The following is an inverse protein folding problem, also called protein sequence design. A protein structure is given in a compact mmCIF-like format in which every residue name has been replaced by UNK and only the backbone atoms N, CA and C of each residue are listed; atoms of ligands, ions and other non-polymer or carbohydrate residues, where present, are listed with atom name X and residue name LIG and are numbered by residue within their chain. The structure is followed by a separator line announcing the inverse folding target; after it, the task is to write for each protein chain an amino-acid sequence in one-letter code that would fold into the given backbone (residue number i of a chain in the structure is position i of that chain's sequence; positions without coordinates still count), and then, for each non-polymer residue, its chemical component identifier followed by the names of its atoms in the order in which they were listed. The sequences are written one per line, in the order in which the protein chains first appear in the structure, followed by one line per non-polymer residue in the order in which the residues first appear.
data_IF_355737909799
#
_entry.id   IF_355737909799
#
_cell.length_a   1.000
_cell.length_b   1.000
_cell.length_c   1.000
_cell.angle_alpha   90.00
_cell.angle_beta   90.00
_cell.angle_gamma   90.00
#
_symmetry.space_group_name_H-M   'P 1'
#
loop_
_entity.id
_entity.type
_entity.pdbx_description
1 polymer ?
#
# COMPACT_ATOMS: atom_id res chain seq x y z
N UNK A 1 -0.55 -30.95 16.01
CA UNK A 1 -2.09 -30.60 15.65
C UNK A 1 -1.85 -29.37 14.84
N UNK A 2 -2.43 -29.67 13.29
CA UNK A 2 -2.61 -28.17 12.57
C UNK A 2 -3.76 -27.13 12.47
N UNK A 3 -2.98 -26.00 13.07
CA UNK A 3 -3.99 -24.78 13.19
C UNK A 3 -4.65 -24.70 11.86
N UNK A 4 -5.11 -25.36 10.84
CA UNK A 4 -5.22 -24.70 9.60
C UNK A 4 -6.69 -24.98 8.73
N UNK A 5 -8.27 -25.50 9.87
CA UNK A 5 -8.83 -25.46 9.22
C UNK A 5 -10.81 -24.63 10.30
N UNK A 6 -10.33 -24.36 11.38
CA UNK A 6 -11.10 -23.74 12.39
C UNK A 6 -10.81 -22.35 13.01
N UNK A 7 -11.67 -21.44 12.65
CA UNK A 7 -11.68 -20.03 12.82
C UNK A 7 -11.51 -18.63 12.06
N UNK A 8 -11.67 -18.90 10.97
CA UNK A 8 -11.79 -17.96 9.99
C UNK A 8 -13.15 -17.16 10.10
N UNK A 9 -14.46 -17.64 10.49
CA UNK A 9 -15.37 -16.81 10.79
C UNK A 9 -15.56 -16.13 12.28
N UNK A 10 -14.51 -16.79 13.53
CA UNK A 10 -14.56 -16.40 14.88
C UNK A 10 -13.35 -15.24 14.93
N UNK A 11 -12.20 -14.94 13.91
CA UNK A 11 -11.69 -13.75 14.09
C UNK A 11 -11.82 -12.69 12.96
N UNK A 12 -12.04 -12.05 13.45
CA UNK A 12 -12.23 -10.17 12.72
C UNK A 12 -13.49 -9.81 11.68
N UNK A 13 -14.44 -11.31 12.62
CA UNK A 13 -15.46 -11.23 11.40
C UNK A 13 -15.23 -11.54 10.10
N UNK A 14 -13.97 -12.76 9.75
CA UNK A 14 -13.63 -13.13 8.18
C UNK A 14 -13.13 -12.03 7.61
N UNK A 15 -12.25 -10.87 8.29
CA UNK A 15 -11.68 -9.54 7.74
C UNK A 15 -9.84 -9.66 8.34
N UNK A 16 -9.56 -10.56 8.93
CA UNK A 16 -8.27 -10.61 9.26
C UNK A 16 -7.53 -10.93 8.01
N UNK A 17 -6.30 -10.18 8.36
CA UNK A 17 -5.32 -10.38 7.44
C UNK A 17 -4.01 -11.16 7.54
N UNK A 18 -3.96 -12.03 8.70
CA UNK A 18 -3.20 -13.05 9.06
C UNK A 18 -2.49 -13.62 7.60
N UNK A 19 -3.07 -14.45 6.66
CA UNK A 19 -2.29 -15.13 5.58
C UNK A 19 -1.56 -13.90 4.58
N UNK A 20 -2.07 -12.40 4.72
CA UNK A 20 -1.27 -11.54 4.15
C UNK A 20 0.27 -10.97 5.09
N UNK A 21 0.13 -10.90 5.96
CA UNK A 21 1.18 -11.18 7.19
C UNK A 21 2.25 -11.89 7.04
N UNK A 22 1.57 -13.38 7.03
CA UNK A 22 2.07 -14.55 6.36
C UNK A 22 3.14 -14.42 5.41
N UNK A 23 2.52 -14.35 4.09
CA UNK A 23 2.84 -13.69 2.93
C UNK A 23 4.35 -12.89 3.23
N UNK A 24 4.29 -11.65 3.46
CA UNK A 24 4.97 -10.96 4.07
C UNK A 24 6.26 -11.43 4.57
N UNK A 25 6.15 -12.21 5.70
CA UNK A 25 7.10 -12.76 6.78
C UNK A 25 7.94 -13.89 5.87
N UNK A 26 7.37 -14.80 5.35
CA UNK A 26 7.69 -15.81 5.25
C UNK A 26 8.04 -16.14 3.42
N UNK A 27 7.32 -15.64 2.63
CA UNK A 27 7.57 -15.08 1.09
C UNK A 27 8.36 -13.94 0.84
N UNK A 28 8.16 -12.82 0.99
CA UNK A 28 8.13 -11.76 0.29
C UNK A 28 9.50 -11.32 0.95
N UNK A 29 9.69 -11.33 2.09
CA UNK A 29 10.71 -10.89 3.48
C UNK A 29 12.61 -11.51 2.69
N UNK A 30 12.02 -12.83 2.57
CA UNK A 30 13.29 -13.45 2.77
C UNK A 30 13.67 -13.72 1.02
N UNK A 31 12.67 -13.60 0.38
CA UNK A 31 13.12 -12.98 -1.32
C UNK A 31 13.98 -11.46 -1.54
N UNK A 32 12.75 -11.03 -0.95
CA UNK A 32 13.44 -8.92 -1.14
C UNK A 32 14.90 -9.21 -0.35
N UNK A 33 15.51 -9.61 0.62
CA UNK A 33 16.73 -9.49 1.20
C UNK A 33 17.64 -10.48 0.21
N UNK A 34 17.21 -11.70 -0.10
CA UNK A 34 18.04 -11.92 -1.23
C UNK A 34 18.46 -11.53 -2.49
N UNK A 35 17.09 -11.03 -2.77
CA UNK A 35 17.71 -10.33 -4.21
C UNK A 35 18.52 -8.98 -4.15
N UNK A 36 18.20 -8.67 -2.79
CA UNK A 36 19.35 -7.46 -2.48
C UNK A 36 19.32 -6.39 -3.18
N UNK A 37 18.07 -5.81 -3.77
CA UNK A 37 17.43 -4.72 -4.73
C UNK A 37 17.93 -3.48 -4.50
N UNK A 38 18.63 -2.49 -5.09
CA UNK A 38 18.91 -0.89 -4.75
C UNK A 38 17.33 -0.33 -4.31
N UNK A 39 17.27 0.15 -3.23
CA UNK A 39 15.24 0.58 -2.40
C UNK A 39 15.60 2.26 -3.08
N UNK A 40 16.31 2.52 -3.69
CA UNK A 40 16.02 3.48 -4.61
C UNK A 40 15.79 3.26 -5.98
N UNK A 41 15.75 2.55 -6.65
CA UNK A 41 15.59 1.92 -7.67
C UNK A 41 13.57 1.55 -7.66
N UNK A 42 12.71 1.92 -7.45
CA UNK A 42 11.79 1.52 -7.11
C UNK A 42 11.29 0.84 -7.93
N UNK A 43 11.34 1.00 -9.35
CA UNK A 43 10.49 0.58 -10.57
C UNK A 43 11.25 -1.29 -10.13
N UNK A 44 12.38 -1.38 -10.49
CA UNK A 44 13.19 -2.49 -10.52
C UNK A 44 12.26 -3.45 -8.87
N UNK A 45 12.05 -2.89 -8.02
CA UNK A 45 11.44 -3.34 -6.47
C UNK A 45 10.26 -3.84 -7.11
N UNK A 46 9.63 -3.10 -7.51
CA UNK A 46 7.79 -3.33 -7.65
C UNK A 46 7.67 -4.22 -8.92
N UNK A 47 8.44 -4.55 -9.78
CA UNK A 47 8.32 -5.36 -10.80
C UNK A 47 9.14 -7.10 -10.04
N UNK A 48 9.96 -7.02 -9.17
CA UNK A 48 10.43 -7.81 -8.70
C UNK A 48 8.99 -8.37 -7.66
N UNK A 49 8.37 -7.48 -6.79
CA UNK A 49 7.18 -7.76 -6.34
C UNK A 49 6.03 -8.49 -6.98
N UNK A 50 6.17 -8.15 -8.48
CA UNK A 50 4.85 -8.03 -9.11
C UNK A 50 5.12 -9.64 -9.76
N UNK A 51 6.40 -10.22 -10.18
CA UNK A 51 6.64 -10.84 -10.43
C UNK A 51 6.85 -12.10 -9.39
N UNK A 52 7.05 -12.03 -7.88
CA UNK A 52 7.37 -12.98 -7.43
C UNK A 52 5.91 -13.38 -6.60
N UNK A 53 4.71 -12.37 -6.85
CA UNK A 53 3.36 -12.88 -6.80
C UNK A 53 2.82 -13.37 -7.90
N UNK A 54 3.17 -13.41 -9.18
CA UNK A 54 2.81 -13.84 -10.84
C UNK A 54 1.77 -13.48 -11.20
N UNK A 55 0.69 -12.85 -10.73
CA UNK A 55 -0.70 -12.68 -10.62
C UNK A 55 -0.89 -11.82 -11.11
N UNK A 56 -2.04 -11.64 -12.42
CA UNK A 56 -2.06 -10.67 -12.98
C UNK A 56 -2.68 -9.31 -12.40
N UNK A 57 -3.21 -9.64 -10.91
CA UNK A 57 -4.20 -8.98 -10.02
C UNK A 57 -3.75 -8.88 -8.63
N UNK A 58 -2.50 -9.95 -8.05
CA UNK A 58 -2.12 -9.98 -7.38
C UNK A 58 -2.89 -10.61 -5.81
N UNK A 59 -3.14 -11.69 -6.56
CA UNK A 59 -4.08 -12.55 -6.06
C UNK A 59 -3.28 -13.48 -4.93
N UNK A 60 -2.24 -14.04 -5.45
CA UNK A 60 -1.57 -15.16 -4.83
C UNK A 60 -1.02 -14.92 -3.33
N UNK A 61 0.01 -13.45 -3.08
CA UNK A 61 0.27 -12.64 -2.17
C UNK A 61 -0.45 -11.76 -1.36
N UNK A 62 -1.33 -11.03 -2.01
CA UNK A 62 -2.54 -9.99 -1.93
C UNK A 62 -1.65 -8.79 -1.75
N UNK A 63 -2.45 -8.17 -2.37
CA UNK A 63 -1.91 -6.48 -3.05
C UNK A 63 -2.24 -5.88 -1.61
N UNK A 64 -2.29 -6.27 -0.51
CA UNK A 64 -1.83 -5.68 1.01
C UNK A 64 -0.65 -5.77 1.66
N UNK A 65 -0.43 -7.28 1.04
CA UNK A 65 1.13 -7.50 1.50
C UNK A 65 1.99 -6.81 0.60
N UNK A 66 2.09 -7.11 -0.82
CA UNK A 66 3.05 -6.30 -1.39
C UNK A 66 2.92 -4.89 -1.47
N UNK A 67 1.77 -3.78 -1.33
CA UNK A 67 1.93 -2.68 -1.48
C UNK A 67 2.42 -2.14 0.29
N UNK A 68 2.40 -3.28 1.29
CA UNK A 68 2.87 -2.95 2.31
C UNK A 68 4.84 -3.03 2.36
N UNK A 69 4.97 -3.64 1.69
CA UNK A 69 6.65 -3.79 1.61
C UNK A 69 7.08 -2.63 0.70
N UNK A 70 6.05 -2.79 -0.81
CA UNK A 70 6.79 -1.20 -1.81
C UNK A 70 6.35 -0.07 -1.15
N UNK A 71 6.08 0.54 -0.38
CA UNK A 71 5.85 1.66 0.57
C UNK A 71 6.66 1.91 1.72
N UNK A 72 7.20 0.58 2.03
CA UNK A 72 8.31 0.73 3.37
C UNK A 72 10.08 1.31 2.69
N UNK A 73 10.46 0.07 1.08
CA UNK A 73 10.68 0.88 0.52
C UNK A 73 11.14 1.94 0.31
N UNK A 74 9.76 2.64 -0.38
CA UNK A 74 10.05 4.10 -0.64
C UNK A 74 10.69 4.79 0.43
N UNK A 75 10.70 4.28 1.35
CA UNK A 75 10.41 5.53 2.61
C UNK A 75 12.36 4.71 2.76
N UNK A 76 12.55 3.49 2.28
CA UNK A 76 14.24 3.37 3.09
C UNK A 76 15.07 3.95 1.78
N UNK A 77 14.81 3.78 0.60
CA UNK A 77 15.27 5.06 -0.48
C UNK A 77 15.03 6.41 -0.42
N UNK A 78 14.19 6.60 0.39
CA UNK A 78 14.31 8.21 1.06
C UNK A 78 14.89 8.63 1.81
N UNK A 79 15.08 7.29 2.88
CA UNK A 79 16.37 7.66 4.20
C UNK A 79 17.77 7.73 3.55
N UNK A 80 17.59 6.55 3.00
CA UNK A 80 19.52 6.34 2.12
C UNK A 80 19.55 7.58 1.33
N UNK A 81 18.94 8.10 0.78
CA UNK A 81 19.30 9.28 0.05
C UNK A 81 19.49 10.67 0.91
N UNK A 82 19.10 10.48 2.28
CA UNK A 82 19.14 11.82 3.06
C UNK A 82 18.12 12.69 2.92
N UNK A 83 16.64 12.59 1.76
CA UNK A 83 15.80 13.51 1.51
C UNK A 83 14.86 13.15 1.95
N UNK A 84 14.06 14.02 2.46
CA UNK A 84 12.27 13.97 2.74
C UNK A 84 11.36 12.97 1.87
N UNK A 85 10.64 11.75 2.25
CA UNK A 85 9.62 11.13 1.33
C UNK A 85 9.22 11.92 0.10
N UNK A 86 8.42 12.83 0.21
CA UNK A 86 7.91 14.16 -1.07
C UNK A 86 8.75 13.91 -1.70
N UNK A 87 10.36 14.49 -1.27
CA UNK A 87 11.37 14.79 -2.40
C UNK A 87 11.80 13.36 -2.70
N UNK A 88 11.79 12.60 -2.63
CA UNK A 88 11.92 11.13 -3.04
C UNK A 88 11.01 10.60 -4.09
N UNK A 89 9.74 10.73 -4.10
CA UNK A 89 8.25 10.32 -4.72
C UNK A 89 8.53 11.42 -5.82
N UNK A 90 9.18 12.62 -5.67
CA UNK A 90 8.90 13.64 -6.57
C UNK A 90 9.89 13.47 -8.30
N UNK A 91 11.41 12.41 -7.36
CA UNK A 91 12.77 11.98 -8.43
C UNK A 91 11.72 11.28 -8.69
N UNK A 92 11.20 10.07 -8.07
CA UNK A 92 10.45 8.34 -8.66
C UNK A 92 9.50 9.43 -9.58
N UNK A 93 9.00 10.11 -9.45
CA UNK A 93 7.45 10.27 -10.48
C UNK A 93 8.45 11.54 -11.58
N UNK A 94 9.47 11.97 -11.29
CA UNK A 94 10.14 12.74 -12.37
C UNK A 94 9.35 14.62 -12.25
N UNK A 95 8.97 14.11 -11.22
CA UNK A 95 8.33 15.80 -11.36
C UNK A 95 9.50 16.90 -10.83
N UNK A 96 9.32 18.20 -11.23
CA UNK A 96 9.82 19.11 -11.24
C UNK A 96 9.81 20.16 -10.10
N UNK A 97 10.47 20.99 -9.53
CA UNK A 97 10.23 21.85 -8.89
C UNK A 97 10.00 23.22 -9.35
N UNK A 98 9.04 24.35 -8.61
CA UNK A 98 8.63 24.08 -7.31
C UNK A 98 7.69 23.41 -6.96
N UNK A 99 8.11 22.59 -5.80
CA UNK A 99 6.69 22.10 -5.40
C UNK A 99 5.23 22.46 -5.61
N UNK A 100 3.96 21.48 -5.52
CA UNK A 100 2.37 21.81 -5.59
C UNK A 100 2.44 21.55 -4.10
N UNK A 101 1.96 22.16 -3.43
CA UNK A 101 0.49 21.81 -2.23
C UNK A 101 -0.85 21.77 -2.89
N UNK A 102 -0.98 20.35 -2.84
CA UNK A 102 -2.33 20.69 -3.34
C UNK A 102 -3.36 21.22 -2.67
N UNK A 103 -4.14 21.52 -3.11
CA UNK A 103 -5.41 22.27 -2.37
C UNK A 103 -6.43 20.84 -1.72
N UNK A 104 -6.71 20.92 -0.56
CA UNK A 104 -7.28 20.00 0.07
C UNK A 104 -8.69 19.71 -0.06
N UNK A 105 -9.18 18.65 -0.49
CA UNK A 105 -10.78 18.29 -0.84
C UNK A 105 -11.09 18.11 0.61
N UNK A 106 -12.14 18.41 1.26
CA UNK A 106 -11.72 18.53 3.00
C UNK A 106 -13.55 17.75 2.66
N UNK A 107 -14.04 16.33 2.41
CA UNK A 107 -14.66 15.55 3.24
C UNK A 107 -15.25 16.13 4.52
N UNK A 108 -16.81 16.91 4.36
CA UNK A 108 -17.46 17.55 5.10
C UNK A 108 -19.11 16.84 5.59
N UNK A 109 -19.56 15.98 4.84
CA UNK A 109 -20.58 15.76 4.83
C UNK A 109 -20.66 13.97 3.90
N UNK A 110 -21.19 12.95 5.09
CA UNK A 110 -20.99 11.53 4.33
C UNK A 110 -22.99 11.35 3.64
N UNK A 111 -23.18 10.66 2.74
CA UNK A 111 -24.05 9.75 2.46
C UNK A 111 -23.58 8.48 1.93
N UNK A 112 -24.69 7.99 1.26
CA UNK A 112 -24.61 6.42 0.57
C UNK A 112 -23.61 5.51 1.49
N UNK A 113 -23.08 4.56 1.62
CA UNK A 113 -22.53 3.87 2.10
C UNK A 113 -21.60 3.79 3.41
N UNK A 114 -21.52 5.28 3.28
CA UNK A 114 -21.03 6.09 4.53
C UNK A 114 -21.96 6.25 5.21
N UNK A 115 -23.03 6.55 5.48
CA UNK A 115 -23.60 6.73 6.41
C UNK A 115 -25.45 6.01 6.45
N UNK A 116 -26.07 5.81 7.23
CA UNK A 116 -27.13 4.95 7.37
C UNK A 116 -28.48 5.99 6.82
N UNK A 117 -28.49 6.67 6.16
CA UNK A 117 -29.55 7.66 5.62
C UNK A 117 -30.37 7.49 4.15
N UNK A 118 -31.27 8.19 3.85
CA UNK A 118 -31.43 8.23 2.48
C UNK A 118 -30.41 9.01 2.00
N UNK A 119 -29.29 10.18 1.81
CA UNK A 119 -28.60 10.80 1.58
C UNK A 119 -27.98 9.67 0.14
N UNK A 120 -28.39 9.87 -0.96
CA UNK A 120 -27.22 8.90 -1.93
C UNK A 120 -26.08 9.11 -2.36
N UNK A 121 -25.48 10.33 -2.12
CA UNK A 121 -24.11 11.01 -2.84
C UNK A 121 -23.78 10.70 -1.29
N UNK A 122 -22.24 9.98 -1.80
CA UNK A 122 -21.22 9.47 -0.84
C UNK A 122 -20.61 10.54 0.17
N UNK A 123 -20.17 11.64 -0.61
CA UNK A 123 -19.01 12.39 0.04
C UNK A 123 -19.30 13.88 -0.48
N UNK A 124 -19.44 14.91 0.10
CA UNK A 124 -19.72 16.17 -0.18
C UNK A 124 -18.26 17.25 0.71
N UNK A 125 -17.76 17.17 -0.21
CA UNK A 125 -16.45 18.32 0.26
C UNK A 125 -16.42 19.84 -0.04
N UNK A 126 -15.59 20.30 0.70
CA UNK A 126 -15.35 21.84 0.55
C UNK A 126 -13.95 22.26 0.16
N UNK A 127 -13.81 23.01 -0.68
CA UNK A 127 -12.43 23.30 -1.86
C UNK A 127 -12.08 24.23 -1.44
N UNK A 128 -10.98 25.22 -0.76
CA UNK A 128 -10.61 26.26 0.04
C UNK A 128 -9.54 26.83 -1.59
N UNK A 129 -10.29 27.20 -2.88
CA UNK A 129 -9.45 27.31 -3.96
C UNK A 129 -8.52 28.96 -3.60
#
# INVERSE_FOLDING_TARGET
MPITKIHARSVYDSRGVLKAVENVNKTIAPAVIEENLDVKDQSKVDEFLKKLDGSANKSNLGANAILGVSLAIAKAGAAEKGVPLYAHISDLAGTKKPYVLPVPFQNVLNGGSHAGGRLAFQEFMIVPS
#
